data_IF_752643133232
#
_entry.id   IF_752643133232
#
_cell.length_a   1.000
_cell.length_b   1.000
_cell.length_c   1.000
_cell.angle_alpha   90.00
_cell.angle_beta   90.00
_cell.angle_gamma   90.00
#
_symmetry.space_group_name_H-M   'P 1'
#
loop_
_entity.id
_entity.type
_entity.pdbx_description
1 polymer ?
#
# COMPACT_ATOMS: atom_id res chain seq x y z
N UNK A 1 -25.19 16.68 17.24
CA UNK A 1 -25.78 14.92 18.09
C UNK A 1 -26.15 14.18 17.09
N UNK A 2 -25.28 13.74 16.28
CA UNK A 2 -26.13 12.62 15.01
C UNK A 2 -27.38 12.18 15.73
N UNK A 3 -27.99 11.83 15.82
CA UNK A 3 -29.17 10.85 15.90
C UNK A 3 -29.06 9.79 15.52
N UNK A 4 -28.33 8.55 16.12
CA UNK A 4 -27.62 7.45 14.93
C UNK A 4 -29.21 6.42 15.07
N UNK A 5 -30.09 6.58 14.12
CA UNK A 5 -30.81 6.59 13.78
C UNK A 5 -30.56 4.98 13.93
N UNK A 6 -31.33 3.89 14.53
CA UNK A 6 -30.49 2.07 14.85
C UNK A 6 -31.83 1.97 14.64
N UNK A 7 -31.40 1.40 12.86
CA UNK A 7 -32.46 0.29 12.52
C UNK A 7 -32.63 -0.91 13.31
N UNK A 8 -33.99 -1.14 13.48
CA UNK A 8 -34.11 -2.14 14.69
C UNK A 8 -34.17 -3.63 13.59
N UNK A 9 -34.26 -3.62 12.36
CA UNK A 9 -33.91 -5.32 11.56
C UNK A 9 -32.33 -4.77 11.26
N UNK A 10 -31.37 -3.99 11.47
CA UNK A 10 -30.41 -4.30 11.31
C UNK A 10 -29.37 -4.23 10.45
N UNK A 11 -29.96 -4.28 9.03
CA UNK A 11 -29.87 -4.01 7.92
C UNK A 11 -28.97 -2.96 7.15
N UNK A 12 -29.25 -1.38 7.68
CA UNK A 12 -28.71 -0.75 7.25
C UNK A 12 -27.44 -0.24 7.94
N UNK A 13 -27.18 -0.75 9.09
CA UNK A 13 -26.00 -1.26 9.71
C UNK A 13 -24.83 -1.77 9.30
N UNK A 14 -25.61 -3.14 8.72
CA UNK A 14 -24.31 -3.96 7.96
C UNK A 14 -24.06 -3.20 6.45
N UNK A 15 -25.14 -2.43 5.57
CA UNK A 15 -24.47 -1.28 4.70
C UNK A 15 -23.21 -0.24 5.36
N UNK A 16 -23.68 0.49 6.50
CA UNK A 16 -23.08 1.27 7.02
C UNK A 16 -21.50 0.47 7.38
N UNK A 17 -21.17 -0.30 8.02
CA UNK A 17 -20.04 -1.20 7.63
C UNK A 17 -19.43 -1.33 7.00
N UNK A 18 -20.14 -1.57 5.92
CA UNK A 18 -19.63 -2.51 4.64
C UNK A 18 -18.57 -1.33 4.15
N UNK A 19 -19.79 0.33 3.90
CA UNK A 19 -19.21 1.58 3.16
C UNK A 19 -18.11 1.77 3.95
N UNK A 20 -18.09 1.81 4.97
CA UNK A 20 -17.11 2.58 6.24
C UNK A 20 -15.83 1.77 5.62
N UNK A 21 -16.04 0.33 5.62
CA UNK A 21 -14.70 -0.71 5.15
C UNK A 21 -14.35 0.09 3.99
N UNK A 22 -15.06 0.09 2.76
CA UNK A 22 -14.55 0.51 1.94
C UNK A 22 -13.83 2.25 1.80
N UNK A 23 -14.50 2.65 2.36
CA UNK A 23 -13.71 3.96 2.29
C UNK A 23 -12.26 4.15 3.16
N UNK A 24 -12.29 3.13 4.21
CA UNK A 24 -11.12 2.96 4.76
C UNK A 24 -9.79 2.19 4.10
N UNK A 25 -10.51 1.13 3.16
CA UNK A 25 -9.69 1.07 2.00
C UNK A 25 -8.65 1.47 0.95
N UNK A 26 -10.23 2.51 0.57
CA UNK A 26 -10.03 3.92 -0.58
C UNK A 26 -8.95 4.67 0.31
N UNK A 27 -8.49 5.14 1.32
CA UNK A 27 -7.62 5.78 2.06
C UNK A 27 -6.66 5.34 2.43
N UNK A 28 -6.62 3.85 2.68
CA UNK A 28 -5.28 3.09 2.84
C UNK A 28 -4.19 3.35 1.92
N UNK A 29 -3.08 3.84 2.27
CA UNK A 29 -2.20 4.04 1.66
C UNK A 29 -1.82 3.39 0.91
N UNK A 30 -1.41 2.57 -0.09
CA UNK A 30 -0.46 1.98 -0.91
C UNK A 30 0.48 1.23 0.15
N UNK A 31 0.50 -0.06 0.56
CA UNK A 31 1.74 -0.62 1.12
C UNK A 31 2.85 -0.50 0.47
N UNK A 32 4.01 0.48 0.95
CA UNK A 32 4.94 0.08 0.00
C UNK A 32 5.42 -0.96 -0.04
N UNK A 33 6.08 -1.34 -1.07
CA UNK A 33 7.26 -2.88 -0.92
C UNK A 33 8.59 -2.35 -0.84
N UNK A 34 9.04 -3.16 0.11
CA UNK A 34 10.28 -3.33 0.28
C UNK A 34 10.83 -3.38 -1.87
N UNK A 35 10.04 -4.35 -2.34
CA UNK A 35 10.73 -4.56 -3.64
C UNK A 35 11.44 -3.77 -4.29
N UNK A 36 10.76 -2.29 -4.51
CA UNK A 36 11.25 -1.59 -5.51
C UNK A 36 12.81 -1.09 -4.83
N UNK A 37 12.88 -0.50 -3.63
CA UNK A 37 14.82 -0.11 -3.27
C UNK A 37 15.66 -0.97 -3.37
N UNK A 38 14.87 -2.69 -2.89
CA UNK A 38 16.46 -3.86 -3.53
C UNK A 38 16.39 -4.09 -4.72
N UNK A 39 15.52 -3.72 -5.79
CA UNK A 39 15.66 -3.94 -6.75
C UNK A 39 16.63 -2.39 -6.87
N UNK A 40 16.34 -1.47 -7.10
CA UNK A 40 16.97 -0.62 -7.32
C UNK A 40 18.95 -0.59 -6.14
N UNK A 41 19.07 -1.02 -5.43
CA UNK A 41 20.39 -1.47 -4.83
C UNK A 41 21.10 -2.46 -5.36
N UNK A 42 20.51 -3.72 -5.52
CA UNK A 42 20.78 -4.60 -6.66
C UNK A 42 21.48 -4.20 -8.05
N UNK A 43 20.69 -2.85 -8.85
CA UNK A 43 20.99 -2.56 -10.02
C UNK A 43 22.66 -2.02 -9.96
N UNK A 44 22.74 -0.86 -9.06
CA UNK A 44 23.59 -0.11 -8.75
C UNK A 44 24.53 -0.65 -8.13
N UNK A 45 24.75 -1.94 -7.62
CA UNK A 45 25.87 -2.87 -7.11
C UNK A 45 26.12 -3.30 -8.90
N UNK A 46 25.27 -3.97 -9.18
CA UNK A 46 25.87 -4.24 -10.88
C UNK A 46 26.92 -3.25 -11.51
N UNK A 47 25.82 -2.75 -11.77
CA UNK A 47 26.50 -1.30 -12.31
C UNK A 47 27.77 -0.97 -12.46
N UNK A 48 28.14 -0.84 -10.85
CA UNK A 48 29.21 -0.47 -10.26
C UNK A 48 30.40 -1.36 -10.44
N UNK A 49 30.12 -2.63 -10.32
CA UNK A 49 30.76 -3.97 -10.54
C UNK A 49 31.21 -4.33 -11.55
N UNK A 50 30.30 -3.42 -12.48
CA UNK A 50 30.52 -3.80 -14.51
C UNK A 50 31.66 -2.51 -14.47
N UNK A 51 30.95 -1.65 -13.86
CA UNK A 51 32.25 -0.04 -14.33
C UNK A 51 33.44 -0.50 -13.71
N UNK A 52 33.79 -1.08 -12.41
CA UNK A 52 34.81 -1.07 -11.75
C UNK A 52 35.19 -2.47 -12.87
N UNK A 53 34.94 -3.35 -13.37
CA UNK A 53 35.81 -4.28 -14.11
C UNK A 53 36.14 -3.94 -15.05
N UNK A 54 35.50 -2.81 -16.29
CA UNK A 54 35.74 -2.18 -17.59
C UNK A 54 36.95 -1.02 -17.08
N UNK A 55 37.37 -0.75 -16.27
CA UNK A 55 38.17 -0.02 -15.42
C UNK A 55 39.74 -0.79 -15.25
N UNK A 56 39.39 -2.00 -15.02
CA UNK A 56 40.54 -3.08 -14.69
C UNK A 56 40.92 -3.92 -15.53
N UNK A 57 40.39 -4.03 -16.44
CA UNK A 57 40.88 -4.77 -17.38
C UNK A 57 41.95 -4.14 -18.38
#
# INVERSE_FOLDING_TARGET
MSDQHIDPAGNTQAFRAFAQAREQEASAKPKKSPLLPIIAVVAAIVIVGVAAFLLLQ
#
